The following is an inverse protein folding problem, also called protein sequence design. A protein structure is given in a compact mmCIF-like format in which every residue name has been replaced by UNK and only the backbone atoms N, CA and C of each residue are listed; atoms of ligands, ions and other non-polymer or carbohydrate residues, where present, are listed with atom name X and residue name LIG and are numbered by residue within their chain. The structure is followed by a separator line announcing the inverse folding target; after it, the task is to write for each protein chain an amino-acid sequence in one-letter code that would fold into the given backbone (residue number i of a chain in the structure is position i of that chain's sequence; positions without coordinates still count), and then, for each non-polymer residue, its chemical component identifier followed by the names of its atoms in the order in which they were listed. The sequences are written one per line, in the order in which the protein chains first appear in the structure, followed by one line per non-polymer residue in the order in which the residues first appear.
data_IF_372789850084
#
_entry.id   IF_372789850084
#
_cell.length_a   1.000
_cell.length_b   1.000
_cell.length_c   1.000
_cell.angle_alpha   90.00
_cell.angle_beta   90.00
_cell.angle_gamma   90.00
#
_symmetry.space_group_name_H-M   'P 1'
#
loop_
_entity.id
_entity.type
_entity.pdbx_description
1 polymer ?
#
# COMPACT_ATOMS: atom_id res chain seq x y z
N UNK A 1 5.35 8.20 -11.44
CA UNK A 1 4.02 8.80 -11.37
C UNK A 1 3.08 9.52 -10.71
N UNK A 2 3.14 10.41 -10.21
CA UNK A 2 2.54 11.49 -9.16
C UNK A 2 0.79 10.44 -8.82
N UNK A 3 0.61 9.96 -7.70
CA UNK A 3 -0.48 8.79 -7.00
C UNK A 3 -1.68 10.08 -6.99
N UNK A 4 -1.09 11.30 -6.26
CA UNK A 4 -1.83 11.99 -6.43
C UNK A 4 -2.94 12.57 -7.67
N UNK A 5 -1.94 13.42 -8.61
CA UNK A 5 -2.55 13.33 -9.87
C UNK A 5 -3.31 12.18 -10.61
N UNK A 6 -2.69 11.01 -10.21
CA UNK A 6 -3.65 9.50 -11.07
C UNK A 6 -4.96 9.91 -10.16
N UNK A 7 -5.04 9.46 -9.16
CA UNK A 7 -6.37 9.97 -8.54
C UNK A 7 -7.42 10.73 -8.83
N UNK A 8 -7.12 12.11 -9.20
CA UNK A 8 -7.66 13.22 -9.36
C UNK A 8 -7.62 13.26 -10.96
N UNK A 9 -7.00 12.70 -11.42
CA UNK A 9 -7.80 12.72 -13.22
C UNK A 9 -8.43 11.10 -13.25
N UNK A 10 -8.59 10.28 -12.61
CA UNK A 10 -9.70 9.02 -12.52
C UNK A 10 -10.80 10.01 -12.18
N UNK A 11 -11.38 10.62 -10.91
CA UNK A 11 -12.22 11.26 -10.26
C UNK A 11 -12.65 11.96 -11.38
N UNK A 12 -12.06 13.38 -12.30
CA UNK A 12 -12.79 13.74 -13.30
C UNK A 12 -13.55 13.03 -14.15
N UNK A 13 -12.83 11.54 -14.66
CA UNK A 13 -13.38 10.70 -15.68
C UNK A 13 -14.31 9.69 -14.70
N UNK A 14 -15.04 10.28 -13.95
CA UNK A 14 -15.97 8.64 -13.14
C UNK A 14 -15.36 7.98 -12.48
N UNK A 15 -13.66 7.20 -13.40
CA UNK A 15 -13.34 5.99 -13.10
C UNK A 15 -13.17 5.57 -11.85
N UNK A 16 -13.71 4.35 -10.88
CA UNK A 16 -13.11 4.19 -9.37
C UNK A 16 -12.09 3.64 -9.83
N UNK A 17 -11.35 3.71 -8.36
CA UNK A 17 -10.13 2.88 -8.03
C UNK A 17 -10.38 2.04 -6.82
N UNK A 18 -9.76 0.76 -6.87
CA UNK A 18 -9.49 0.19 -6.03
C UNK A 18 -8.59 -0.05 -5.39
N UNK A 19 -8.20 0.13 -3.94
CA UNK A 19 -7.10 0.00 -3.12
C UNK A 19 -7.73 -0.93 -2.12
N UNK A 20 -6.49 -1.87 -1.85
CA UNK A 20 -6.33 -3.05 -1.05
C UNK A 20 -5.19 -2.69 -0.04
N UNK A 21 -5.91 -2.52 1.26
CA UNK A 21 -4.91 -2.64 2.46
C UNK A 21 -4.56 -3.90 3.16
N UNK A 22 -3.19 -3.74 3.13
CA UNK A 22 -2.51 -4.96 3.63
C UNK A 22 -1.87 -4.23 5.28
N UNK A 23 -1.83 -5.13 6.09
CA UNK A 23 -1.40 -5.52 7.64
C UNK A 23 0.04 -6.18 7.49
N UNK A 24 1.05 -5.40 7.66
CA UNK A 24 2.41 -6.07 7.86
C UNK A 24 2.08 -7.15 8.87
N UNK A 25 1.84 -7.14 10.12
CA UNK A 25 1.54 -7.96 11.24
C UNK A 25 0.89 -9.23 11.05
N UNK A 26 -0.19 -8.98 10.07
CA UNK A 26 -1.17 -10.26 10.03
C UNK A 26 -0.40 -11.39 8.72
N UNK A 27 0.31 -11.23 7.92
CA UNK A 27 0.68 -12.18 7.10
C UNK A 27 2.29 -12.40 6.80
N UNK A 28 2.12 -13.91 6.96
CA UNK A 28 2.96 -14.74 6.33
C UNK A 28 3.17 -13.75 4.82
N UNK A 29 5.11 -14.35 5.00
CA UNK A 29 5.49 -14.25 3.50
C UNK A 29 4.94 -14.77 2.26
N UNK A 30 4.18 -16.20 2.54
CA UNK A 30 3.40 -17.13 1.59
C UNK A 30 2.14 -16.24 1.15
N UNK A 31 1.49 -16.05 2.20
CA UNK A 31 0.13 -15.48 2.10
C UNK A 31 0.34 -13.83 1.69
N UNK A 32 1.08 -13.27 1.87
CA UNK A 32 1.31 -12.16 1.71
C UNK A 32 1.45 -12.15 -0.40
N UNK A 33 2.44 -13.09 -1.16
CA UNK A 33 2.52 -13.32 -2.61
C UNK A 33 1.01 -13.72 -3.26
N UNK A 34 0.38 -14.93 -2.25
CA UNK A 34 -1.30 -15.03 -2.74
C UNK A 34 -2.11 -13.87 -2.38
N UNK A 35 -1.76 -12.92 -2.07
CA UNK A 35 -2.44 -11.69 -1.57
C UNK A 35 -2.11 -11.08 -2.70
N UNK A 36 -0.88 -10.78 -3.58
CA UNK A 36 -0.10 -9.92 -4.29
C UNK A 36 -0.65 -10.37 -5.81
N UNK A 37 -0.64 -11.52 -5.98
CA UNK A 37 -0.78 -12.27 -7.01
C UNK A 37 -2.62 -11.97 -7.41
N UNK A 38 -3.08 -12.51 -6.17
CA UNK A 38 -4.89 -12.10 -6.68
C UNK A 38 -5.07 -10.47 -6.84
N UNK A 39 -4.05 -9.21 -5.95
CA UNK A 39 -4.19 -8.20 -6.27
C UNK A 39 -4.01 -7.61 -7.43
N UNK A 40 -2.83 -8.62 -8.09
CA UNK A 40 -2.25 -8.34 -9.64
C UNK A 40 -3.66 -9.05 -10.51
N UNK A 41 -4.26 -9.30 -10.40
CA UNK A 41 -5.48 -10.28 -11.24
C UNK A 41 -6.52 -9.74 -11.07
N UNK A 42 -6.87 -9.13 -9.66
CA UNK A 42 -8.54 -8.05 -10.08
C UNK A 42 -7.51 -6.95 -10.01
N UNK A 43 -6.78 -6.20 -11.03
CA UNK A 43 -6.57 -5.33 -11.40
C UNK A 43 -6.48 -3.81 -10.37
N UNK A 44 -6.08 -4.03 -9.07
CA UNK A 44 -5.67 -3.40 -8.04
C UNK A 44 -5.27 -2.37 -8.41
N UNK A 45 -5.96 -1.24 -7.87
CA UNK A 45 -5.04 0.16 -8.50
C UNK A 45 -4.08 0.96 -7.46
N UNK A 46 -4.02 0.12 -6.25
CA UNK A 46 -3.09 0.75 -5.24
C UNK A 46 -2.67 -0.46 -3.73
N UNK A 47 -1.80 -0.33 -3.45
CA UNK A 47 -1.45 -1.23 -2.16
C UNK A 47 -1.35 -0.17 -0.80
N UNK A 48 -2.08 -0.06 -0.07
CA UNK A 48 -2.08 0.37 0.85
C UNK A 48 -1.44 -0.21 2.10
N UNK A 49 -0.22 0.10 2.84
CA UNK A 49 0.38 -0.82 3.97
C UNK A 49 0.33 0.22 5.12
N UNK A 50 0.10 -0.91 6.61
CA UNK A 50 -0.12 -0.58 7.49
C UNK A 50 -1.74 -0.64 8.42
N UNK A 51 -1.74 0.17 9.19
CA UNK A 51 -3.11 -0.27 10.36
C UNK A 51 -3.06 -1.28 11.23
N UNK A 52 -1.87 -0.98 11.49
CA UNK A 52 -1.95 -1.36 13.34
C UNK A 52 -0.25 -0.82 13.97
N UNK A 53 0.01 -1.25 15.32
CA UNK A 53 1.22 -0.98 16.06
C UNK A 53 2.80 -1.39 15.26
N UNK A 54 2.84 -1.15 14.03
CA UNK A 54 3.92 -1.43 13.38
C UNK A 54 5.45 -1.62 13.98
N UNK A 55 5.82 -2.37 13.77
CA UNK A 55 7.45 -2.74 14.02
C UNK A 55 8.35 -2.14 13.04
N UNK A 56 9.43 -1.45 12.84
CA UNK A 56 10.56 -0.98 10.92
C UNK A 56 10.28 -2.05 10.14
N UNK A 57 11.12 -3.08 11.14
CA UNK A 57 11.52 -4.37 10.27
C UNK A 57 10.52 -5.26 9.55
N UNK A 58 8.91 -5.38 10.09
CA UNK A 58 8.11 -6.14 9.44
C UNK A 58 7.22 -4.92 8.18
N UNK A 59 7.28 -3.92 8.38
CA UNK A 59 7.24 -2.36 7.33
C UNK A 59 7.90 -2.78 6.27
N UNK A 60 8.85 -3.08 6.43
CA UNK A 60 10.45 -2.99 5.54
C UNK A 60 10.25 -4.03 4.75
N UNK A 61 10.13 -5.66 5.35
CA UNK A 61 10.31 -6.47 4.65
C UNK A 61 8.71 -7.22 3.96
N UNK A 62 7.49 -6.17 4.52
CA UNK A 62 6.23 -6.28 3.35
C UNK A 62 6.42 -5.34 2.32
N UNK A 63 7.17 -4.06 2.62
CA UNK A 63 7.29 -3.25 1.26
C UNK A 63 8.24 -4.04 0.64
N UNK A 64 9.62 -4.72 0.93
CA UNK A 64 10.36 -4.88 -0.15
C UNK A 64 9.54 -6.76 -0.96
N UNK A 65 8.61 -7.57 -0.04
CA UNK A 65 7.96 -8.12 -0.69
C UNK A 65 6.50 -7.85 -1.77
N UNK A 66 6.09 -7.05 -1.26
CA UNK A 66 5.22 -5.57 -2.53
C UNK A 66 6.11 -5.29 -3.54
N UNK A 67 7.37 -5.01 -3.83
CA UNK A 67 7.96 -3.87 -4.47
C UNK A 67 8.74 -5.48 -5.57
N UNK A 68 9.20 -6.54 -5.16
CA UNK A 68 9.39 -7.71 -5.95
C UNK A 68 8.56 -7.98 -6.56
N UNK A 69 7.36 -8.45 -5.78
CA UNK A 69 6.31 -9.44 -6.85
C UNK A 69 5.29 -8.62 -7.70
N UNK A 70 5.23 -7.20 -7.59
CA UNK A 70 4.27 -6.17 -7.84
C UNK A 70 4.71 -4.55 -8.68
N UNK A 71 4.22 -4.20 -9.53
CA UNK A 71 4.17 -3.34 -9.95
C UNK A 71 3.11 -1.69 -9.56
N UNK A 72 2.36 -2.47 -8.68
CA UNK A 72 1.02 -1.47 -8.13
C UNK A 72 1.70 -0.76 -7.20
N UNK A 73 1.60 0.65 -7.72
CA UNK A 73 1.51 2.20 -6.45
C UNK A 73 1.62 1.69 -5.26
N UNK A 74 2.49 1.33 -3.99
CA UNK A 74 2.39 1.10 -2.40
C UNK A 74 2.39 2.43 -1.79
N UNK A 75 1.57 2.51 -0.80
CA UNK A 75 0.80 4.01 -0.48
C UNK A 75 1.10 3.88 0.99
N UNK A 76 2.07 4.06 2.21
CA UNK A 76 1.14 4.04 3.38
C UNK A 76 0.46 4.53 3.92
N UNK A 77 -0.35 3.58 5.01
CA UNK A 77 -1.64 3.92 5.85
C UNK A 77 -0.89 4.27 7.17
N UNK A 78 -0.20 5.23 7.19
CA UNK A 78 0.52 5.41 9.03
C UNK A 78 -0.56 5.65 10.00
N UNK A 79 -0.13 4.56 11.02
CA UNK A 79 -1.01 4.83 12.40
C UNK A 79 0.13 5.57 13.50
N UNK A 80 1.51 5.67 12.99
CA UNK A 80 2.37 6.94 13.75
C UNK A 80 3.25 7.31 12.74
N UNK A 81 4.06 7.93 13.22
CA UNK A 81 5.05 8.53 12.35
C UNK A 81 6.33 8.17 12.07
N UNK A 82 6.97 6.72 12.95
CA UNK A 82 7.52 5.66 12.64
C UNK A 82 7.47 5.11 11.52
N UNK A 83 6.25 5.03 10.76
CA UNK A 83 6.01 4.20 10.24
C UNK A 83 6.40 4.69 8.66
N UNK A 84 7.32 5.41 8.42
CA UNK A 84 7.71 6.31 7.49
C UNK A 84 8.46 5.32 6.93
N UNK A 85 8.79 5.20 5.98
CA UNK A 85 9.93 4.60 4.59
C UNK A 85 9.41 4.84 3.50
N UNK A 86 11.03 5.15 3.19
CA UNK A 86 11.11 5.15 1.73
C UNK A 86 11.22 4.24 0.87
N UNK A 87 10.82 3.33 0.92
CA UNK A 87 10.67 2.08 -0.43
C UNK A 87 8.91 2.19 -0.49
N UNK A 88 8.64 3.30 0.26
CA UNK A 88 6.82 3.73 -0.33
C UNK A 88 6.83 4.97 -1.18
N UNK A 89 5.95 4.63 -2.35
CA UNK A 89 5.21 6.06 -3.87
C UNK A 89 4.73 6.88 -2.92
N UNK A 90 4.21 6.58 -1.86
CA UNK A 90 3.72 8.00 -1.26
C UNK A 90 2.89 7.38 -0.15
N UNK A 91 2.54 8.68 0.87
CA UNK A 91 2.21 8.33 2.24
C UNK A 91 0.77 8.91 2.57
N UNK A 92 -0.40 8.54 2.99
CA UNK A 92 -1.45 9.39 3.43
C UNK A 92 -1.20 9.83 4.65
N UNK A 93 -1.18 11.00 4.49
CA UNK A 93 -1.09 12.34 5.45
C UNK A 93 -2.47 12.51 6.61
N UNK A 94 -2.82 11.44 7.44
CA UNK A 94 -4.42 11.19 8.07
C UNK A 94 -4.15 12.73 9.31
N UNK A 95 -5.66 13.56 8.91
CA UNK A 95 -5.33 14.47 10.22
C UNK A 95 -6.64 13.60 10.96
N UNK A 96 -6.06 12.79 12.36
CA UNK A 96 -7.21 12.70 13.08
C UNK A 96 -7.76 14.24 13.91
N UNK A 97 -8.98 14.11 13.70
CA UNK A 97 -9.84 15.07 14.42
C UNK A 97 -10.64 14.36 15.60
#
# INVERSE_FOLDING_TARGET
MNIYKKITANRKVNKKSFALLIDPDKQNKNQLLSIIEKANDANTDYFFVGGSLLTNDSLDLCLNTLKENSTIPIVLFPGNAMQVNDKADGILFLSLI
#
